data_IF_104225271787
#
_entry.id   IF_104225271787
#
_cell.length_a   1.000
_cell.length_b   1.000
_cell.length_c   1.000
_cell.angle_alpha   90.00
_cell.angle_beta   90.00
_cell.angle_gamma   90.00
#
_symmetry.space_group_name_H-M   'P 1'
#
loop_
_entity.id
_entity.type
_entity.pdbx_description
1 polymer ?
#
# COMPACT_ATOMS: atom_id res chain seq x y z
N UNK A 1 -8.03 11.87 -17.25
CA UNK A 1 -7.22 12.76 -16.87
C UNK A 1 -5.74 11.98 -16.37
N UNK A 2 -4.66 11.55 -17.05
CA UNK A 2 -3.78 10.81 -16.42
C UNK A 2 -2.76 11.78 -15.86
N UNK A 3 -2.09 11.51 -14.34
CA UNK A 3 -1.08 12.71 -13.84
C UNK A 3 0.05 12.30 -14.12
N UNK A 4 0.02 11.36 -14.70
CA UNK A 4 1.71 10.92 -15.11
C UNK A 4 1.43 10.52 -16.55
N UNK A 5 2.37 10.00 -17.26
CA UNK A 5 2.65 9.60 -19.12
C UNK A 5 2.55 8.24 -18.44
N UNK A 6 2.12 7.24 -19.50
CA UNK A 6 1.76 5.68 -19.21
C UNK A 6 3.38 5.34 -19.46
N UNK A 7 4.44 5.48 -20.17
CA UNK A 7 5.38 4.84 -20.25
C UNK A 7 6.41 5.00 -19.30
N UNK A 8 5.52 6.28 -18.16
CA UNK A 8 6.38 6.20 -17.12
C UNK A 8 5.92 5.35 -15.62
N UNK A 9 4.45 5.19 -16.04
CA UNK A 9 3.78 4.39 -14.49
C UNK A 9 4.65 2.98 -15.39
N UNK A 10 4.69 2.25 -16.79
CA UNK A 10 4.83 1.19 -16.97
C UNK A 10 6.49 0.89 -16.29
N UNK A 11 7.49 1.89 -16.48
CA UNK A 11 8.95 2.05 -16.13
C UNK A 11 8.52 1.64 -14.56
N UNK A 12 8.11 2.53 -13.64
CA UNK A 12 7.65 2.17 -12.54
C UNK A 12 7.73 0.76 -11.71
N UNK A 13 6.40 -0.01 -12.63
CA UNK A 13 6.08 -1.28 -12.33
C UNK A 13 7.00 -1.96 -12.63
N UNK A 14 7.36 -1.88 -13.76
CA UNK A 14 8.75 -3.25 -14.41
C UNK A 14 9.92 -3.09 -13.47
N UNK A 15 9.94 -2.22 -12.56
CA UNK A 15 11.24 -2.04 -11.60
C UNK A 15 11.03 -2.26 -10.19
N UNK A 16 9.46 -2.34 -10.24
CA UNK A 16 8.65 -2.56 -8.14
C UNK A 16 9.28 -4.23 -8.15
N UNK A 17 9.30 -4.41 -7.03
CA UNK A 17 9.59 -5.17 -6.87
C UNK A 17 8.00 -6.42 -7.08
N UNK A 18 8.10 -7.90 -7.31
CA UNK A 18 6.96 -8.27 -6.87
C UNK A 18 6.17 -8.17 -5.32
N UNK A 19 4.75 -7.95 -5.66
CA UNK A 19 4.06 -8.53 -4.48
C UNK A 19 4.19 -9.77 -3.96
N UNK A 20 3.72 -10.65 -2.86
CA UNK A 20 3.43 -11.08 -2.08
C UNK A 20 2.15 -12.02 -2.58
N UNK A 21 1.78 -12.89 -2.34
CA UNK A 21 0.96 -13.79 -2.62
C UNK A 21 -0.33 -13.03 -2.02
N UNK A 22 -0.20 -12.44 -0.69
CA UNK A 22 -1.71 -12.32 -0.11
C UNK A 22 -1.83 -10.74 -0.80
N UNK A 23 -0.73 -9.26 -1.35
CA UNK A 23 -0.92 -8.64 -1.59
C UNK A 23 -1.61 -8.62 -3.02
N UNK A 24 -1.02 -9.69 -3.77
CA UNK A 24 -1.84 -10.05 -4.98
C UNK A 24 -3.43 -9.91 -5.23
N UNK A 25 -3.25 -11.34 -4.67
CA UNK A 25 -5.04 -12.22 -4.25
C UNK A 25 -6.13 -10.82 -3.53
N UNK A 26 -5.72 -10.12 -3.04
CA UNK A 26 -6.17 -8.76 -2.34
C UNK A 26 -6.21 -7.50 -3.89
N UNK A 27 -5.80 -7.72 -4.01
CA UNK A 27 -5.51 -6.96 -5.58
C UNK A 27 -6.68 -7.03 -6.75
N UNK A 28 -7.01 -8.48 -7.03
CA UNK A 28 -8.05 -9.45 -7.57
C UNK A 28 -8.69 -9.58 -6.76
N UNK A 29 -9.09 -9.30 -6.05
CA UNK A 29 -10.39 -9.23 -5.14
C UNK A 29 -11.16 -7.90 -5.24
N UNK A 30 -10.01 -6.61 -4.90
CA UNK A 30 -10.63 -5.32 -5.00
C UNK A 30 -10.79 -4.79 -6.44
N UNK A 31 -10.30 -5.55 -7.72
CA UNK A 31 -10.52 -5.27 -9.16
C UNK A 31 -12.24 -6.42 -9.21
N UNK A 32 -12.51 -7.17 -8.59
CA UNK A 32 -13.44 -8.17 -8.97
C UNK A 32 -14.62 -7.25 -7.92
N UNK A 33 -13.78 -7.39 -7.17
CA UNK A 33 -15.56 -6.63 -5.89
C UNK A 33 -15.32 -4.87 -6.34
N UNK A 34 -14.81 -4.36 -7.19
CA UNK A 34 -14.99 -2.92 -7.33
C UNK A 34 -14.78 -2.19 -6.01
N UNK A 35 -13.94 -2.55 -5.01
CA UNK A 35 -13.55 -2.21 -3.78
C UNK A 35 -12.09 -1.12 -4.19
N UNK A 36 -12.44 0.33 -4.27
CA UNK A 36 -10.91 1.25 -4.09
C UNK A 36 -10.02 0.76 -3.59
N UNK A 37 -9.11 0.71 -3.86
CA UNK A 37 -7.88 0.54 -2.97
C UNK A 37 -6.80 1.21 -3.64
N UNK A 38 -5.77 1.54 -3.15
CA UNK A 38 -4.32 2.21 -3.48
C UNK A 38 -3.60 1.07 -5.00
N UNK A 39 -2.92 1.61 -5.44
CA UNK A 39 -1.80 0.58 -6.25
C UNK A 39 -0.95 0.26 -5.38
N UNK A 40 0.38 -0.75 -5.73
CA UNK A 40 1.29 -0.87 -5.06
C UNK A 40 2.16 -0.15 -5.16
N UNK A 41 2.69 0.38 -6.04
CA UNK A 41 3.13 2.01 -6.22
C UNK A 41 2.97 3.08 -5.11
N UNK A 42 2.11 3.03 -4.71
CA UNK A 42 1.32 4.14 -3.81
C UNK A 42 1.70 3.12 -2.67
N UNK A 43 1.12 1.82 -1.88
CA UNK A 43 1.98 1.26 -1.24
C UNK A 43 2.98 1.01 -0.58
N UNK A 44 3.74 0.90 -1.69
CA UNK A 44 5.40 0.92 -1.24
C UNK A 44 5.85 2.25 -1.01
N UNK A 45 5.30 3.48 -1.47
CA UNK A 45 5.64 4.34 -1.02
C UNK A 45 4.99 5.29 -0.04
N UNK A 46 3.94 4.94 1.21
CA UNK A 46 3.46 4.96 2.26
C UNK A 46 4.57 4.02 3.38
N UNK A 47 4.84 2.50 2.69
CA UNK A 47 5.66 1.98 3.45
C UNK A 47 7.10 2.74 3.90
N UNK A 48 7.60 3.20 2.94
CA UNK A 48 8.76 3.87 2.30
C UNK A 48 8.87 5.33 3.76
N UNK A 49 7.42 5.84 3.43
CA UNK A 49 7.93 7.14 4.26
C UNK A 49 7.40 6.69 5.56
N UNK A 50 6.50 5.65 6.47
CA UNK A 50 6.49 5.76 7.57
C UNK A 50 7.58 4.91 7.98
N UNK A 51 8.63 3.97 7.28
CA UNK A 51 9.83 3.81 7.80
C UNK A 51 10.85 4.71 8.10
N UNK A 52 11.42 5.71 6.53
CA UNK A 52 11.70 6.93 6.64
C UNK A 52 11.39 7.64 8.14
N UNK A 53 10.23 7.87 8.81
CA UNK A 53 10.07 8.50 9.79
C UNK A 53 9.98 8.33 11.21
N UNK A 54 10.43 6.75 11.58
CA UNK A 54 10.48 5.55 12.17
C UNK A 54 9.01 5.90 12.75
N UNK A 55 7.96 5.61 12.21
CA UNK A 55 6.86 6.06 12.71
C UNK A 55 6.66 4.61 13.81
N UNK A 56 5.93 5.13 14.78
CA UNK A 56 5.36 3.67 15.69
C UNK A 56 3.58 3.47 16.08
N UNK A 57 3.56 4.65 15.67
CA UNK A 57 2.03 4.69 15.87
C UNK A 57 1.40 5.12 14.67
N UNK A 58 0.37 4.80 13.79
CA UNK A 58 -0.48 5.25 12.35
C UNK A 58 -2.08 4.94 12.69
N UNK A 59 -2.43 6.01 12.30
CA UNK A 59 -3.61 5.96 12.07
C UNK A 59 -4.06 5.97 10.75
N UNK A 60 -4.97 5.27 10.61
CA UNK A 60 -5.62 5.36 8.81
C UNK A 60 -7.14 5.39 9.55
N UNK A 61 -7.60 6.01 8.16
CA UNK A 61 -9.10 6.17 8.33
C UNK A 61 -9.55 6.42 6.64
N UNK A 62 -10.14 5.23 6.77
CA UNK A 62 -11.18 4.65 5.78
C UNK A 62 -9.67 2.93 5.51
N UNK A 63 -10.63 1.83 5.87
CA UNK A 63 -9.95 0.80 5.80
C UNK A 63 -10.02 0.19 4.40
N UNK A 64 -10.80 0.22 3.78
CA UNK A 64 -11.55 -0.59 3.21
C UNK A 64 -11.04 -2.09 2.90
N UNK A 65 -10.82 -2.88 1.96
CA UNK A 65 -10.33 -4.49 2.63
C UNK A 65 -8.62 -4.51 3.21
N UNK A 66 -8.45 -3.38 3.82
CA UNK A 66 -6.66 -3.02 4.67
C UNK A 66 -5.85 -3.29 3.70
N UNK A 67 -6.03 -3.38 2.58
CA UNK A 67 -4.58 -3.47 1.68
C UNK A 67 -3.46 -2.18 1.91
N UNK A 68 -3.46 -0.95 2.63
CA UNK A 68 -3.22 0.05 2.79
C UNK A 68 -2.57 -0.16 4.07
N UNK A 69 -3.56 -0.65 4.99
CA UNK A 69 -3.11 -1.20 6.28
C UNK A 69 -1.93 -2.30 6.28
N UNK A 70 -2.02 -3.12 5.51
CA UNK A 70 -0.95 -4.40 5.68
C UNK A 70 0.54 -3.25 5.19
N UNK A 71 0.57 -2.42 4.05
CA UNK A 71 2.01 -1.79 3.61
C UNK A 71 2.21 -0.72 5.10
N UNK A 72 1.53 -0.49 5.50
CA UNK A 72 1.90 0.66 6.76
C UNK A 72 2.54 -0.44 8.08
N UNK A 73 1.86 -1.62 7.97
CA UNK A 73 1.78 -2.69 9.27
C UNK A 73 3.02 -2.95 9.11
N UNK A 74 3.64 -3.81 7.62
CA UNK A 74 4.95 -4.06 7.43
C UNK A 74 5.73 -2.57 8.01
N UNK A 75 5.48 -1.57 7.64
CA UNK A 75 6.56 -0.41 7.80
C UNK A 75 6.99 -0.42 9.59
N UNK A 76 5.60 -0.62 10.48
CA UNK A 76 5.72 0.17 11.52
C UNK A 76 6.30 -1.23 12.58
N UNK A 77 6.07 -2.52 11.88
CA UNK A 77 6.40 -3.49 12.97
C UNK A 77 8.03 -3.79 12.90
N UNK A 78 8.99 -3.64 12.69
CA UNK A 78 10.37 -3.99 12.90
C UNK A 78 10.67 -2.71 14.23
N UNK A 79 10.22 -1.59 14.65
CA UNK A 79 9.84 -0.55 15.87
C UNK A 79 9.00 -1.12 16.63
N UNK A 80 8.24 -2.40 16.73
CA UNK A 80 7.36 -2.81 17.62
C UNK A 80 5.85 -2.12 17.46
N UNK A 81 5.90 -1.16 16.12
CA UNK A 81 4.64 -0.12 16.15
C UNK A 81 3.44 -1.03 15.58
N UNK A 82 2.24 -0.07 16.03
CA UNK A 82 1.13 -0.46 15.48
C UNK A 82 0.59 0.38 14.22
N UNK A 83 -0.79 -0.05 13.64
CA UNK A 83 -1.44 0.26 12.57
C UNK A 83 -3.35 0.18 13.55
N UNK A 84 -3.47 1.65 13.84
CA UNK A 84 -5.06 1.58 14.34
C UNK A 84 -5.70 2.29 13.04
N UNK A 85 -6.62 1.29 12.74
CA UNK A 85 -7.61 1.45 10.93
C UNK A 85 -8.78 1.90 11.33
N UNK A 86 -9.64 2.61 10.77
CA UNK A 86 -11.36 2.88 11.24
C UNK A 86 -11.88 2.63 9.97
N UNK A 87 -13.02 2.52 9.72
CA UNK A 87 -13.97 2.68 8.54
C UNK A 87 -15.39 2.30 9.06
#
# INVERSE_FOLDING_TARGET
MAITYDYIDDYLYRIAQPRDLLLQKMEEEAESGAVPIIGPLVGRLLYNLARSSQSKNVLEIGTAIGYSGIWLGRAVSPLKGFVTTLD
#
